data_IF_756313249663
#
_entry.id   IF_756313249663
#
_cell.length_a   1.000
_cell.length_b   1.000
_cell.length_c   1.000
_cell.angle_alpha   90.00
_cell.angle_beta   90.00
_cell.angle_gamma   90.00
#
_symmetry.space_group_name_H-M   'P 1'
#
loop_
_entity.id
_entity.type
_entity.pdbx_description
1 polymer ?
#
# COMPACT_ATOMS: atom_id res chain seq x y z
N UNK A 1 -33.67 -21.81 10.10
CA UNK A 1 -32.92 -20.50 11.00
C UNK A 1 -31.83 -20.55 11.57
N UNK A 2 -31.54 -21.76 12.60
CA UNK A 2 -30.66 -22.33 13.60
C UNK A 2 -29.06 -22.40 12.62
N UNK A 3 -29.23 -23.51 11.20
CA UNK A 3 -27.77 -23.47 10.31
C UNK A 3 -27.53 -22.37 9.59
N UNK A 4 -28.79 -21.23 9.42
CA UNK A 4 -28.21 -20.24 8.68
C UNK A 4 -27.38 -19.04 9.39
N UNK A 5 -27.84 -19.08 11.21
CA UNK A 5 -27.13 -18.23 11.44
C UNK A 5 -25.30 -18.63 11.80
N UNK A 6 -25.46 -19.94 12.16
CA UNK A 6 -24.23 -20.80 11.90
C UNK A 6 -23.64 -20.40 10.51
N UNK A 7 -23.90 -20.78 9.49
CA UNK A 7 -23.62 -20.48 8.27
C UNK A 7 -23.06 -18.68 8.15
N UNK A 8 -24.03 -17.88 8.94
CA UNK A 8 -23.27 -16.61 8.88
C UNK A 8 -22.09 -16.28 9.60
N UNK A 9 -22.35 -17.20 11.22
CA UNK A 9 -21.67 -16.52 11.83
C UNK A 9 -19.78 -17.29 11.48
N UNK A 10 -19.95 -18.73 10.53
CA UNK A 10 -18.95 -18.96 10.10
C UNK A 10 -18.14 -18.40 8.92
N UNK A 11 -18.64 -17.61 8.29
CA UNK A 11 -17.98 -16.87 6.93
C UNK A 11 -17.54 -15.70 7.67
N UNK A 12 -18.30 -14.71 8.87
CA UNK A 12 -17.77 -13.65 9.42
C UNK A 12 -16.29 -13.95 10.34
N UNK A 13 -16.61 -15.38 11.03
CA UNK A 13 -15.32 -15.72 11.28
C UNK A 13 -13.77 -16.08 10.37
N UNK A 14 -14.20 -16.42 9.27
CA UNK A 14 -13.08 -16.47 8.45
C UNK A 14 -12.74 -15.30 8.07
N UNK A 15 -13.77 -14.45 7.55
CA UNK A 15 -13.22 -13.21 7.10
C UNK A 15 -12.20 -11.82 8.14
N UNK A 16 -12.40 -12.18 9.49
CA UNK A 16 -11.72 -11.72 10.49
C UNK A 16 -10.53 -12.79 10.32
N UNK A 17 -10.36 -13.92 10.24
CA UNK A 17 -9.14 -14.66 10.48
C UNK A 17 -8.09 -14.42 8.80
N UNK A 18 -8.72 -14.31 7.85
CA UNK A 18 -8.17 -14.03 6.90
C UNK A 18 -7.83 -12.03 7.27
N UNK A 19 -8.13 -11.47 7.59
CA UNK A 19 -8.13 -10.08 7.99
C UNK A 19 -6.58 -9.81 8.57
N UNK A 20 -6.56 -10.71 9.95
CA UNK A 20 -5.59 -10.96 10.93
C UNK A 20 -4.11 -11.18 10.42
N UNK A 21 -3.97 -12.26 9.05
CA UNK A 21 -2.64 -12.60 8.90
C UNK A 21 -1.83 -11.80 8.25
N UNK A 22 -2.08 -10.34 7.91
CA UNK A 22 -1.21 -9.37 7.86
C UNK A 22 0.25 -9.06 8.73
N UNK A 23 1.37 -9.70 8.78
CA UNK A 23 2.62 -9.81 9.50
C UNK A 23 2.38 -7.79 9.58
N UNK A 24 2.67 -7.65 10.78
CA UNK A 24 3.12 -5.66 10.88
C UNK A 24 4.28 -5.71 9.59
N UNK A 25 5.09 -6.52 9.11
CA UNK A 25 5.83 -6.17 8.09
C UNK A 25 5.12 -5.96 6.87
N UNK A 26 4.20 -7.07 6.52
CA UNK A 26 3.49 -6.89 4.89
C UNK A 26 2.61 -5.35 5.52
N UNK A 27 2.12 -4.83 6.45
CA UNK A 27 0.97 -3.84 6.75
C UNK A 27 2.30 -2.53 6.49
N UNK A 28 3.34 -2.72 6.57
CA UNK A 28 4.00 -1.64 6.62
C UNK A 28 4.96 -1.67 4.90
N UNK A 29 4.74 -2.60 4.28
CA UNK A 29 5.55 -3.26 3.01
C UNK A 29 4.21 -2.07 2.15
N UNK A 30 3.01 -2.66 2.30
CA UNK A 30 2.17 -1.98 2.11
C UNK A 30 1.89 -0.45 1.80
N UNK A 31 1.87 -0.07 2.87
CA UNK A 31 2.11 1.36 3.19
C UNK A 31 2.70 2.16 2.99
N UNK A 32 4.26 1.57 2.62
CA UNK A 32 5.39 2.05 1.89
C UNK A 32 4.68 2.35 0.78
N UNK A 33 4.36 1.28 0.00
CA UNK A 33 4.21 1.08 -1.61
C UNK A 33 2.95 2.49 -2.15
N UNK A 34 1.80 2.26 -0.94
CA UNK A 34 0.95 3.11 -1.26
C UNK A 34 1.05 4.61 -1.28
N UNK A 35 2.50 4.79 -0.25
CA UNK A 35 3.21 6.48 -0.14
C UNK A 35 3.85 6.88 -1.79
N UNK A 36 4.34 5.75 -1.97
CA UNK A 36 4.80 5.85 -3.47
C UNK A 36 4.36 5.90 -4.34
N UNK A 37 2.90 4.99 -4.45
CA UNK A 37 2.35 5.11 -5.64
C UNK A 37 1.86 6.80 -5.85
N UNK A 38 1.45 7.81 -4.43
CA UNK A 38 0.56 8.66 -4.30
C UNK A 38 2.01 9.98 -4.34
N UNK A 39 2.96 10.03 -4.01
CA UNK A 39 3.88 10.95 -4.61
C UNK A 39 3.97 10.56 -6.11
N UNK A 40 3.90 9.32 -7.14
CA UNK A 40 3.96 9.57 -8.58
C UNK A 40 2.90 10.42 -9.03
N UNK A 41 1.69 10.13 -7.94
CA UNK A 41 0.39 10.55 -8.53
C UNK A 41 0.29 12.54 -8.32
N UNK A 42 0.97 12.61 -7.19
CA UNK A 42 1.49 14.52 -6.69
C UNK A 42 2.66 14.41 -7.94
N UNK A 43 3.42 13.80 -8.81
CA UNK A 43 4.75 13.96 -9.49
C UNK A 43 3.86 14.88 -10.49
N UNK A 44 2.63 13.52 -11.36
CA UNK A 44 2.01 13.78 -12.81
C UNK A 44 0.98 14.62 -12.47
N UNK A 45 0.90 15.74 -11.48
CA UNK A 45 -0.25 16.58 -11.63
C UNK A 45 -0.08 17.41 -13.03
N UNK A 46 -1.01 17.83 -13.49
CA UNK A 46 -0.59 19.29 -14.69
C UNK A 46 -0.46 20.53 -13.88
N UNK A 47 -0.85 20.81 -12.09
CA UNK A 47 -0.37 21.95 -11.59
C UNK A 47 0.80 21.80 -11.35
N UNK A 48 1.94 21.14 -11.93
CA UNK A 48 3.35 20.82 -11.61
C UNK A 48 3.83 21.58 -12.60
N UNK A 49 4.98 22.87 -11.97
CA UNK A 49 5.29 23.14 -13.21
C UNK A 49 6.69 22.30 -13.35
N UNK A 50 7.50 22.03 -14.67
CA UNK A 50 8.77 21.52 -14.85
C UNK A 50 9.53 21.16 -13.65
N UNK A 51 9.93 22.73 -13.18
CA UNK A 51 10.85 22.00 -12.22
C UNK A 51 10.45 21.27 -10.52
N UNK A 52 9.18 21.62 -10.55
CA UNK A 52 8.32 20.96 -9.34
C UNK A 52 8.53 19.80 -9.47
N UNK A 53 7.86 19.42 -11.12
CA UNK A 53 7.57 17.46 -11.23
C UNK A 53 9.07 17.03 -11.58
N UNK A 54 10.26 17.64 -11.59
CA UNK A 54 11.55 17.30 -11.13
C UNK A 54 11.83 16.92 -10.12
N UNK A 55 11.81 18.05 -9.27
CA UNK A 55 11.78 17.64 -7.85
C UNK A 55 11.50 17.03 -6.38
N UNK A 56 9.83 16.58 -7.30
CA UNK A 56 9.13 15.71 -7.03
C UNK A 56 9.43 14.37 -7.26
N UNK A 57 10.08 14.31 -8.83
CA UNK A 57 10.61 12.93 -9.00
C UNK A 57 11.54 12.20 -8.47
N UNK A 58 12.49 13.28 -8.13
CA UNK A 58 13.73 13.10 -7.29
C UNK A 58 13.55 12.25 -5.36
N UNK A 59 12.42 12.84 -5.25
CA UNK A 59 11.91 12.60 -4.03
C UNK A 59 11.18 11.03 -3.91
N UNK A 60 10.45 10.87 -5.11
CA UNK A 60 9.41 9.60 -5.42
C UNK A 60 10.90 8.59 -5.70
N UNK A 61 11.86 8.36 -6.95
CA UNK A 61 13.06 7.59 -6.68
C UNK A 61 13.70 7.71 -5.56
N UNK A 62 13.81 8.06 -4.58
CA UNK A 62 14.38 8.26 -3.57
C UNK A 62 13.80 7.10 -3.08
N UNK A 63 12.37 7.31 -2.60
CA UNK A 63 11.63 6.41 -1.69
C UNK A 63 11.87 4.73 -2.28
N UNK A 64 11.33 5.05 -3.71
CA UNK A 64 11.85 3.51 -4.79
C UNK A 64 12.93 2.74 -4.28
N UNK A 65 14.06 3.52 -3.82
CA UNK A 65 15.06 2.68 -3.71
C UNK A 65 15.24 2.42 -2.29
N UNK A 66 14.59 3.27 -1.07
CA UNK A 66 14.21 2.71 -0.18
C UNK A 66 13.60 1.74 0.03
N UNK A 67 12.67 1.32 -0.31
CA UNK A 67 11.69 0.10 -0.41
C UNK A 67 12.82 -0.97 -1.34
N UNK A 68 13.23 -1.04 -2.12
CA UNK A 68 14.29 -2.05 -2.87
C UNK A 68 14.96 -2.26 -2.13
N UNK A 69 15.85 -1.42 -1.03
CA UNK A 69 17.00 -1.54 -0.29
C UNK A 69 16.21 -2.51 0.91
N UNK A 70 14.59 -1.77 1.94
CA UNK A 70 14.49 -3.12 2.61
C UNK A 70 14.01 -3.72 2.65
N UNK A 71 12.83 -4.09 0.98
CA UNK A 71 12.18 -5.12 0.62
C UNK A 71 12.68 -6.02 -0.27
N UNK A 72 13.92 -5.64 -1.21
CA UNK A 72 14.20 -6.76 -2.04
C UNK A 72 13.57 -6.53 -3.11
N UNK A 73 12.53 -5.89 -3.42
CA UNK A 73 11.44 -5.73 -4.49
C UNK A 73 10.95 -4.46 -4.92
N UNK A 74 10.66 -4.42 -6.42
CA UNK A 74 10.01 -3.27 -6.67
C UNK A 74 8.64 -2.88 -5.90
N UNK A 75 8.45 -1.04 -5.59
CA UNK A 75 7.44 -0.87 -5.21
C UNK A 75 6.02 -1.15 -6.18
#
# INVERSE_FOLDING_TARGET
MRTVFIMIGAVIFILIIAGLNQSPEDKEKANNRDAISLCWENQAKKSNTPEEARFIAGACEMMEENFIKKYGVKP
#
